data_IF_876501970477
#
_entry.id   IF_876501970477
#
_cell.length_a   1.000
_cell.length_b   1.000
_cell.length_c   1.000
_cell.angle_alpha   90.00
_cell.angle_beta   90.00
_cell.angle_gamma   90.00
#
_symmetry.space_group_name_H-M   'P 1'
#
loop_
_entity.id
_entity.type
_entity.pdbx_description
1 polymer ?
#
# COMPACT_ATOMS: atom_id res chain seq x y z
N UNK A 1 3.92 4.79 23.18
CA UNK A 1 5.25 4.15 22.43
C UNK A 1 3.90 5.05 20.66
N UNK A 2 5.05 5.14 19.74
CA UNK A 2 4.55 5.11 18.28
C UNK A 2 4.69 4.59 17.88
N UNK A 3 3.54 3.85 17.04
CA UNK A 3 3.67 3.13 16.00
C UNK A 3 3.82 3.42 14.42
N UNK A 4 4.85 2.65 13.79
CA UNK A 4 5.00 2.65 12.51
C UNK A 4 4.69 2.74 11.40
N UNK A 5 4.01 3.43 10.88
CA UNK A 5 2.97 3.03 9.70
C UNK A 5 3.32 2.89 8.47
N UNK A 6 4.85 3.48 7.75
CA UNK A 6 5.66 3.12 7.19
C UNK A 6 6.64 3.58 6.98
N UNK A 7 7.59 2.84 6.04
CA UNK A 7 8.85 3.53 6.05
C UNK A 7 9.18 3.53 4.57
N UNK A 8 10.59 4.06 3.94
CA UNK A 8 10.68 4.09 2.88
C UNK A 8 12.07 4.52 2.63
N UNK A 9 12.99 4.63 1.68
CA UNK A 9 14.60 5.07 1.71
C UNK A 9 14.55 6.00 0.51
N UNK A 10 14.91 7.63 0.71
CA UNK A 10 15.10 8.20 -0.55
C UNK A 10 16.27 9.13 -0.57
N UNK A 11 17.25 9.22 -1.48
CA UNK A 11 18.64 9.86 -1.32
C UNK A 11 19.45 9.46 -0.03
N UNK A 12 19.40 8.27 -0.10
CA UNK A 12 20.34 7.56 1.18
C UNK A 12 20.08 8.12 2.38
N UNK A 13 18.51 8.48 2.73
CA UNK A 13 17.98 8.71 4.22
C UNK A 13 16.57 7.79 4.23
N UNK A 14 16.91 7.61 5.38
CA UNK A 14 15.63 6.83 5.67
C UNK A 14 14.65 7.70 6.60
N UNK A 15 13.54 7.36 6.23
CA UNK A 15 12.16 8.13 6.05
C UNK A 15 11.31 7.05 7.44
N UNK A 16 11.00 7.20 8.02
CA UNK A 16 9.63 6.64 8.99
C UNK A 16 8.14 7.39 9.11
N UNK A 17 7.29 7.24 9.02
CA UNK A 17 6.05 7.80 9.02
C UNK A 17 5.38 7.63 10.61
N UNK A 18 4.76 7.96 11.38
CA UNK A 18 3.97 7.48 12.69
C UNK A 18 3.10 8.79 12.88
N UNK A 19 2.16 8.18 13.11
CA UNK A 19 0.68 8.43 14.03
C UNK A 19 1.17 8.78 15.50
N UNK A 20 1.10 10.43 15.62
CA UNK A 20 1.43 10.39 17.47
C UNK A 20 0.29 10.12 17.90
N UNK A 21 0.73 10.83 19.37
CA UNK A 21 -0.66 10.48 20.47
C UNK A 21 -2.08 11.20 20.32
N UNK A 22 -1.89 12.54 20.05
CA UNK A 22 -3.05 13.53 19.20
C UNK A 22 -2.85 12.87 17.85
N UNK A 23 -3.24 12.13 17.51
CA UNK A 23 -3.55 11.93 15.61
C UNK A 23 -2.58 12.97 14.76
N UNK A 24 -1.52 13.64 15.26
CA UNK A 24 -0.02 13.93 14.44
C UNK A 24 0.54 13.27 13.54
N UNK A 25 0.55 13.79 12.03
CA UNK A 25 1.44 13.00 11.40
C UNK A 25 2.69 13.38 11.52
N UNK A 26 3.47 11.99 11.53
CA UNK A 26 5.11 12.53 11.89
C UNK A 26 6.01 12.07 11.08
N UNK A 27 7.02 12.74 10.29
CA UNK A 27 8.01 12.17 9.97
C UNK A 27 9.45 11.95 10.37
N UNK A 28 9.83 10.87 10.77
CA UNK A 28 11.29 11.20 11.24
C UNK A 28 12.31 10.84 10.19
N UNK A 29 13.34 11.39 10.09
CA UNK A 29 14.82 10.53 9.09
C UNK A 29 15.65 10.30 10.15
N UNK A 30 16.42 8.99 9.73
CA UNK A 30 17.48 8.59 10.20
C UNK A 30 18.60 8.14 8.61
N UNK A 31 19.70 8.04 9.37
CA UNK A 31 20.72 7.48 8.26
C UNK A 31 19.98 5.68 7.88
N UNK A 32 20.77 4.93 7.07
CA UNK A 32 20.51 4.19 6.01
C UNK A 32 20.56 3.00 6.84
N UNK A 33 21.06 2.85 8.64
CA UNK A 33 21.40 1.77 9.26
C UNK A 33 20.35 2.23 10.38
N UNK A 34 19.49 3.25 10.38
CA UNK A 34 18.61 3.75 11.50
C UNK A 34 19.06 4.62 12.51
N UNK A 35 20.47 4.81 12.37
CA UNK A 35 21.27 5.91 13.53
C UNK A 35 20.81 7.36 12.89
N UNK A 36 20.90 7.91 14.48
CA UNK A 36 20.90 9.34 14.59
C UNK A 36 19.44 10.21 13.60
N UNK A 37 18.41 8.72 14.14
CA UNK A 37 16.97 9.73 14.10
C UNK A 37 16.47 10.66 14.87
N UNK A 38 15.55 11.84 13.62
CA UNK A 38 15.25 12.63 14.08
C UNK A 38 13.82 12.81 14.00
N UNK A 39 13.08 13.83 14.14
CA UNK A 39 11.39 14.42 13.99
C UNK A 39 12.07 15.44 13.02
N UNK A 40 11.75 14.91 11.89
CA UNK A 40 11.64 16.27 10.66
C UNK A 40 10.79 16.82 10.12
N UNK A 41 9.69 16.44 10.32
CA UNK A 41 7.98 17.39 9.97
C UNK A 41 7.17 16.49 11.06
N UNK A 42 5.99 17.72 11.33
CA UNK A 42 4.38 17.62 12.19
C UNK A 42 3.82 18.07 11.46
N UNK A 43 2.61 17.62 11.17
CA UNK A 43 1.07 18.39 10.99
C UNK A 43 0.09 17.76 11.37
N UNK A 44 -1.00 18.58 11.67
CA UNK A 44 -2.25 18.29 12.76
C UNK A 44 -3.26 17.68 12.38
N UNK A 45 -3.12 16.73 11.34
CA UNK A 45 -3.83 15.37 10.62
C UNK A 45 -2.98 14.05 10.95
N UNK A 46 -4.32 13.18 10.84
CA UNK A 46 -4.12 11.76 11.08
C UNK A 46 -3.60 11.00 9.87
N UNK A 47 -2.54 10.54 9.70
CA UNK A 47 -2.27 9.50 8.11
C UNK A 47 -3.54 8.46 8.61
N UNK A 48 -4.35 8.05 7.47
CA UNK A 48 -5.50 7.23 6.78
C UNK A 48 -4.71 6.03 6.91
N UNK A 49 -4.31 5.39 7.56
CA UNK A 49 -3.36 3.73 7.68
C UNK A 49 -3.78 2.92 6.68
N UNK A 50 -5.05 2.99 6.26
CA UNK A 50 -5.21 2.23 5.28
C UNK A 50 -5.06 2.44 3.76
N UNK A 51 -3.82 3.51 3.26
CA UNK A 51 -3.82 3.77 2.28
C UNK A 51 -2.27 4.30 2.28
N UNK A 52 -1.08 3.62 1.63
CA UNK A 52 0.24 3.51 1.71
C UNK A 52 0.60 4.85 0.80
N UNK A 53 1.26 5.53 1.95
CA UNK A 53 1.77 6.63 1.08
C UNK A 53 2.62 6.58 -0.10
N UNK A 54 2.70 7.30 -1.25
CA UNK A 54 3.64 7.48 -2.86
C UNK A 54 4.54 8.11 -2.59
N UNK A 55 5.22 7.96 -3.06
CA UNK A 55 6.79 8.97 -3.30
C UNK A 55 6.75 9.20 -4.75
N UNK A 56 6.72 10.51 -5.34
CA UNK A 56 7.02 11.02 -6.35
C UNK A 56 8.15 11.85 -6.43
N UNK A 57 8.81 12.11 -7.45
CA UNK A 57 9.53 13.27 -7.32
C UNK A 57 10.54 13.77 -6.53
N UNK A 58 10.61 13.74 -5.16
CA UNK A 58 10.99 13.65 -3.89
C UNK A 58 9.71 14.27 -2.59
N UNK A 59 8.38 14.03 -3.57
CA UNK A 59 7.49 14.56 -2.43
C UNK A 59 6.42 13.21 -2.31
N UNK A 60 6.31 13.28 -1.51
CA UNK A 60 5.83 12.30 0.00
C UNK A 60 4.11 12.51 -0.52
N UNK A 61 3.24 11.66 -1.18
CA UNK A 61 1.86 11.70 -1.39
C UNK A 61 1.38 10.85 -0.23
N UNK A 62 0.21 11.31 -0.11
CA UNK A 62 -0.53 10.44 1.31
C UNK A 62 -2.18 10.87 1.60
N UNK A 63 -2.61 10.03 1.80
CA UNK A 63 -4.15 10.42 2.52
C UNK A 63 -4.43 10.41 4.09
N UNK A 64 -4.83 12.20 4.57
CA UNK A 64 -4.61 12.39 5.68
C UNK A 64 -6.38 12.23 6.07
N UNK A 65 -6.16 11.89 7.71
CA UNK A 65 -7.83 12.55 8.00
C UNK A 65 -8.14 13.21 9.21
N UNK A 66 -9.26 13.99 9.11
CA UNK A 66 -9.41 14.66 10.27
C UNK A 66 -10.86 14.74 10.59
N UNK A 67 -10.53 14.54 12.21
CA UNK A 67 -11.73 14.53 12.97
C UNK A 67 -12.75 15.66 12.73
N UNK A 68 -14.09 15.91 12.51
CA UNK A 68 -15.16 17.09 12.61
C UNK A 68 -15.84 16.22 13.86
N UNK A 69 -16.17 17.45 15.11
CA UNK A 69 -17.16 16.75 16.12
C UNK A 69 -18.56 17.65 14.93
N UNK A 70 -19.23 17.21 15.07
CA UNK A 70 -20.54 17.00 14.78
C UNK A 70 -21.92 18.08 16.14
N UNK A 71 -21.94 19.35 16.12
CA UNK A 71 -22.62 20.39 17.17
C UNK A 71 -23.86 19.67 17.11
N UNK A 72 -24.48 18.58 16.83
CA UNK A 72 -26.06 18.18 16.25
C UNK A 72 -26.52 16.92 16.62
N UNK A 73 -24.98 15.92 16.67
CA UNK A 73 -25.79 14.64 17.17
C UNK A 73 -24.97 14.47 18.08
N UNK A 74 -25.35 13.69 19.28
CA UNK A 74 -24.28 12.93 19.71
C UNK A 74 -24.07 12.09 19.83
N UNK A 75 -24.09 11.20 18.37
CA UNK A 75 -23.10 10.27 17.67
C UNK A 75 -22.62 10.29 16.59
N UNK A 76 -21.55 10.77 16.44
CA UNK A 76 -20.29 10.81 15.09
C UNK A 76 -19.40 11.84 15.10
N UNK A 77 -17.99 11.93 15.56
CA UNK A 77 -17.00 11.87 14.97
C UNK A 77 -17.26 11.77 13.41
N UNK A 78 -17.55 12.63 12.39
CA UNK A 78 -17.34 12.39 11.08
C UNK A 78 -15.71 12.55 10.51
N UNK A 79 -14.96 11.58 9.69
CA UNK A 79 -13.70 11.37 9.46
C UNK A 79 -14.06 12.09 7.91
N UNK A 80 -12.92 13.01 8.21
CA UNK A 80 -13.02 13.64 6.31
C UNK A 80 -11.82 13.14 6.11
N UNK A 81 -11.40 12.49 4.60
CA UNK A 81 -10.37 12.37 3.92
C UNK A 81 -9.82 13.10 2.63
N UNK A 82 -8.61 13.99 2.67
CA UNK A 82 -8.14 14.39 2.39
C UNK A 82 -6.55 14.08 1.10
N UNK A 83 -6.31 14.17 0.27
CA UNK A 83 -5.23 14.13 -0.43
C UNK A 83 -4.17 15.46 -0.40
N UNK A 84 -3.22 14.77 0.42
CA UNK A 84 -2.06 15.89 1.19
C UNK A 84 -0.40 15.31 0.06
N UNK A 85 0.22 16.02 0.61
CA UNK A 85 1.67 15.98 0.21
C UNK A 85 2.47 16.85 0.77
N UNK A 86 4.05 16.08 1.12
CA UNK A 86 5.05 16.59 1.97
C UNK A 86 6.07 16.69 0.98
N UNK A 87 6.99 17.64 0.50
CA UNK A 87 8.11 18.29 -0.05
C UNK A 87 9.12 17.34 0.74
N UNK A 88 10.05 16.69 0.55
CA UNK A 88 10.64 15.88 1.35
C UNK A 88 12.19 16.80 1.45
N UNK A 89 12.49 17.72 0.70
CA UNK A 89 13.87 18.80 0.35
C UNK A 89 13.70 19.79 1.68
N UNK A 90 12.24 20.30 1.68
CA UNK A 90 12.60 21.68 2.47
C UNK A 90 11.03 21.03 3.47
N UNK A 91 10.43 20.06 3.66
CA UNK A 91 8.97 19.88 4.39
C UNK A 91 7.81 20.64 4.44
N UNK A 92 7.80 21.41 3.03
CA UNK A 92 6.56 22.24 2.64
C UNK A 92 5.46 21.44 2.74
N UNK A 93 4.17 21.58 3.32
CA UNK A 93 3.02 20.89 3.57
C UNK A 93 2.15 21.29 2.34
N UNK A 94 1.39 20.54 1.66
CA UNK A 94 -0.24 21.11 1.07
C UNK A 94 -1.39 19.98 0.85
N UNK A 95 -2.31 20.33 0.96
CA UNK A 95 -3.47 19.75 1.23
C UNK A 95 -4.04 20.29 -0.93
N UNK A 96 -4.47 19.09 -1.29
CA UNK A 96 -4.96 19.29 -2.80
C UNK A 96 -6.14 19.60 -2.70
N UNK A 97 -7.26 18.20 -2.48
CA UNK A 97 -8.35 17.91 -2.58
C UNK A 97 -8.90 16.87 -1.48
N UNK A 98 -10.42 17.38 -0.76
CA UNK A 98 -10.72 16.49 -0.19
C UNK A 98 -10.97 15.53 -0.80
N UNK A 99 -11.53 14.00 -0.47
CA UNK A 99 -11.56 12.84 -1.41
C UNK A 99 -12.65 12.19 -1.56
N UNK A 100 -13.40 12.67 0.16
CA UNK A 100 -14.35 12.21 1.03
C UNK A 100 -14.63 11.73 2.11
N UNK A 101 -15.74 11.03 2.55
CA UNK A 101 -15.86 11.00 4.34
C UNK A 101 -16.01 9.14 4.28
N UNK A 102 -15.50 8.72 5.73
CA UNK A 102 -15.58 7.38 6.03
C UNK A 102 -16.69 6.83 5.88
N UNK A 103 -17.40 7.53 5.87
CA UNK A 103 -19.37 7.16 5.75
C UNK A 103 -19.60 6.32 4.35
N UNK A 104 -18.91 6.84 3.67
CA UNK A 104 -19.33 7.50 2.16
C UNK A 104 -18.24 6.81 0.85
N UNK A 105 -16.84 6.74 1.49
CA UNK A 105 -15.80 6.07 0.73
C UNK A 105 -15.19 4.84 1.70
N UNK A 106 -15.27 4.02 1.42
CA UNK A 106 -14.37 2.56 1.87
C UNK A 106 -12.75 2.48 0.77
N UNK A 107 -11.90 3.13 1.56
CA UNK A 107 -10.86 3.43 1.00
C UNK A 107 -9.95 1.91 1.22
N UNK A 108 -9.24 1.57 0.73
CA UNK A 108 -8.42 0.16 0.35
C UNK A 108 -7.12 0.15 0.59
N UNK A 109 -6.33 -0.50 1.31
CA UNK A 109 -4.71 -0.92 1.76
C UNK A 109 -4.26 -0.80 -0.09
N UNK A 110 -3.72 0.25 -0.07
CA UNK A 110 -2.87 0.69 -1.43
C UNK A 110 -3.88 1.10 -2.14
N UNK A 111 -4.33 2.22 -2.23
CA UNK A 111 -5.86 2.54 -3.03
C UNK A 111 -5.24 3.81 -3.93
N UNK A 112 -4.18 4.41 -3.32
CA UNK A 112 -3.26 5.75 -3.89
C UNK A 112 -2.30 5.28 -4.78
N UNK A 113 -2.02 5.76 -6.08
CA UNK A 113 -1.21 5.78 -7.27
C UNK A 113 -0.90 6.99 -7.57
N UNK A 114 0.13 7.21 -8.30
CA UNK A 114 0.70 8.13 -8.99
C UNK A 114 0.84 7.75 -10.43
N UNK A 115 0.97 8.24 -11.26
CA UNK A 115 1.20 8.07 -12.77
C UNK A 115 1.50 9.23 -13.81
N UNK A 116 1.78 10.04 -14.46
CA UNK A 116 2.14 11.13 -15.33
C UNK A 116 1.36 12.48 -14.37
N UNK A 117 1.57 12.70 -13.76
CA UNK A 117 1.17 14.14 -12.58
C UNK A 117 -0.45 13.49 -13.01
N UNK A 118 -0.91 12.65 -12.63
CA UNK A 118 -1.92 11.99 -12.31
C UNK A 118 -2.29 11.56 -11.27
N UNK A 119 -3.39 11.62 -10.23
CA UNK A 119 -3.71 10.70 -9.32
C UNK A 119 -4.43 9.28 -10.02
N UNK A 120 -4.16 8.24 -9.64
CA UNK A 120 -5.37 7.57 -9.42
C UNK A 120 -5.69 6.53 -7.90
N UNK A 121 -6.68 6.59 -7.69
CA UNK A 121 -7.58 6.41 -6.30
C UNK A 121 -8.35 5.54 -6.35
N UNK A 122 -8.69 4.45 -5.51
CA UNK A 122 -9.53 3.70 -5.49
C UNK A 122 -10.44 3.42 -4.37
N UNK A 123 -12.06 3.32 -4.98
CA UNK A 123 -12.67 3.52 -3.90
C UNK A 123 -13.80 2.15 -3.99
N UNK A 124 -14.30 1.93 -3.06
CA UNK A 124 -15.35 0.32 -3.19
C UNK A 124 -16.40 0.92 -2.17
N UNK A 125 -17.51 0.37 -2.90
CA UNK A 125 -19.37 0.71 -2.34
C UNK A 125 -19.35 -0.66 -1.85
N UNK A 126 -19.74 -0.65 -0.48
CA UNK A 126 -20.60 -2.38 0.50
C UNK A 126 -22.02 -2.21 0.44
N UNK A 127 -22.87 -2.92 -1.04
CA UNK A 127 -24.48 -3.12 -0.30
C UNK A 127 -24.52 -4.84 0.10
N UNK A 128 -25.97 -4.90 0.95
CA UNK A 128 -26.32 -5.93 1.18
C UNK A 128 -25.64 -7.45 0.65
N UNK A 129 -25.32 -7.15 -0.66
CA UNK A 129 -25.13 -8.21 -1.21
C UNK A 129 -24.49 -8.18 -2.94
N UNK A 130 -23.64 -6.67 -2.73
CA UNK A 130 -22.25 -6.43 -3.87
C UNK A 130 -21.81 -5.66 -3.54
N UNK A 131 -20.16 -5.86 -4.06
CA UNK A 131 -19.42 -4.52 -3.78
C UNK A 131 -18.90 -3.73 -4.93
N UNK A 132 -19.12 -2.68 -5.28
CA UNK A 132 -18.87 -2.00 -6.19
C UNK A 132 -17.82 -1.04 -6.32
N UNK A 133 -16.54 -1.68 -6.98
CA UNK A 133 -15.68 -1.01 -7.22
C UNK A 133 -14.56 -0.42 -8.11
N UNK A 134 -14.22 0.95 -7.88
CA UNK A 134 -14.12 2.19 -8.80
C UNK A 134 -12.94 2.68 -8.96
N UNK A 135 -11.76 2.73 -9.95
CA UNK A 135 -10.67 2.83 -10.04
C UNK A 135 -10.67 4.40 -10.42
N UNK A 136 -10.65 5.67 -10.10
CA UNK A 136 -10.93 6.89 -10.76
C UNK A 136 -9.57 7.43 -10.82
N UNK A 137 -9.26 8.43 -11.78
CA UNK A 137 -8.49 9.38 -12.05
C UNK A 137 -8.52 10.62 -12.19
N UNK A 138 -7.62 11.52 -11.42
CA UNK A 138 -7.58 12.95 -11.44
C UNK A 138 -6.20 13.28 -11.99
N UNK A 139 -6.02 15.14 -12.24
CA UNK A 139 -5.54 15.36 -12.58
C UNK A 139 -4.96 15.74 -10.63
N UNK A 140 -3.32 16.54 -10.23
CA UNK A 140 -2.74 16.80 -9.13
C UNK A 140 -3.44 17.41 -8.86
N UNK A 141 -4.04 18.48 -9.11
CA UNK A 141 -4.51 19.37 -8.69
C UNK A 141 -6.32 19.92 -8.37
N UNK A 142 -6.58 18.02 -8.45
CA UNK A 142 -7.80 17.49 -8.68
C UNK A 142 -9.19 17.92 -9.48
N UNK A 143 -8.43 18.31 -10.61
CA UNK A 143 -9.45 18.81 -11.93
C UNK A 143 -9.44 17.44 -12.56
N UNK A 144 -10.29 17.27 -13.67
CA UNK A 144 -10.38 15.89 -14.62
C UNK A 144 -10.70 14.99 -13.98
N UNK A 145 -11.57 14.90 -13.34
CA UNK A 145 -12.27 13.12 -12.87
C UNK A 145 -12.77 12.50 -13.63
N UNK A 146 -12.03 11.03 -13.97
CA UNK A 146 -12.58 10.17 -15.05
C UNK A 146 -12.45 8.59 -14.49
N UNK A 147 -13.56 8.12 -14.28
CA UNK A 147 -13.40 6.85 -14.13
C UNK A 147 -12.84 5.49 -15.01
N UNK A 148 -11.70 5.14 -14.61
CA UNK A 148 -10.29 3.64 -15.13
C UNK A 148 -10.75 2.64 -15.38
N UNK A 149 -11.41 2.21 -14.16
CA UNK A 149 -11.77 0.67 -13.79
C UNK A 149 -13.00 0.69 -13.13
N UNK A 150 -13.81 0.05 -13.62
CA UNK A 150 -15.41 -0.19 -12.28
C UNK A 150 -15.39 -1.52 -12.62
N UNK A 151 -15.48 -2.40 -11.52
CA UNK A 151 -16.01 -3.69 -11.37
C UNK A 151 -17.09 -4.02 -10.21
N UNK A 152 -17.79 -4.92 -10.19
CA UNK A 152 -19.04 -5.41 -9.56
C UNK A 152 -18.16 -6.62 -8.52
N UNK A 153 -17.09 -6.44 -8.17
CA UNK A 153 -16.38 -7.44 -7.51
C UNK A 153 -15.62 -6.61 -6.58
N UNK A 154 -15.12 -7.50 -5.83
CA UNK A 154 -14.00 -6.61 -4.65
C UNK A 154 -12.55 -6.47 -5.70
N UNK A 155 -11.85 -5.75 -5.19
CA UNK A 155 -10.69 -4.83 -6.56
C UNK A 155 -9.80 -4.57 -5.17
N UNK A 156 -8.42 -4.83 -5.55
CA UNK A 156 -7.47 -4.11 -4.44
C UNK A 156 -6.42 -3.43 -5.20
N UNK A 157 -6.54 -1.91 -5.74
CA UNK A 157 -5.30 -1.61 -6.35
C UNK A 157 -3.93 -1.69 -5.51
N UNK A 158 -2.69 -2.00 -6.00
CA UNK A 158 -1.63 -2.90 -5.28
C UNK A 158 -0.33 -1.40 -6.06
N UNK A 159 -0.26 -0.69 -6.86
CA UNK A 159 1.32 -0.53 -7.25
C UNK A 159 0.70 0.15 -8.87
N UNK A 160 1.63 1.06 -9.38
CA UNK A 160 1.70 1.68 -10.46
C UNK A 160 3.27 1.14 -11.08
N UNK A 161 3.57 0.46 -11.96
CA UNK A 161 4.96 0.12 -12.71
C UNK A 161 4.89 0.09 -14.10
N UNK A 162 5.29 1.37 -14.58
CA UNK A 162 5.64 1.20 -15.63
C UNK A 162 4.29 1.58 -16.80
N UNK A 163 3.66 2.13 -16.60
CA UNK A 163 2.71 2.67 -16.70
C UNK A 163 1.18 1.31 -16.58
N UNK A 164 1.64 0.10 -15.96
CA UNK A 164 0.46 -0.61 -15.20
C UNK A 164 0.26 -0.23 -14.50
N UNK A 165 -0.78 -0.53 -13.93
CA UNK A 165 -1.67 -0.45 -12.43
C UNK A 165 -1.51 -2.02 -12.22
N UNK A 166 -1.22 -2.14 -11.31
CA UNK A 166 -1.23 -3.68 -10.64
C UNK A 166 -2.27 -3.74 -9.26
N UNK A 167 -3.67 -4.58 -10.01
CA UNK A 167 -3.95 -4.94 -8.95
C UNK A 167 -5.09 -6.60 -9.17
N UNK A 168 -5.61 -6.90 -7.41
CA UNK A 168 -6.05 -7.68 -7.81
C UNK A 168 -7.76 -7.57 -7.61
N UNK A 169 -8.15 -8.80 -7.61
CA UNK A 169 -9.44 -9.00 -7.88
C UNK A 169 -10.06 -10.64 -6.75
N UNK A 170 -10.59 -10.47 -6.06
CA UNK A 170 -11.56 -11.68 -5.28
C UNK A 170 -12.44 -12.07 -5.29
N UNK A 171 -13.13 -13.17 -5.21
CA UNK A 171 -14.40 -13.67 -4.53
C UNK A 171 -14.81 -13.05 -3.89
N UNK A 172 -16.28 -12.93 -3.55
CA UNK A 172 -16.92 -12.38 -1.97
C UNK A 172 -16.66 -12.95 -1.05
N UNK A 173 -15.81 -14.74 -0.78
CA UNK A 173 -15.77 -15.39 -0.16
C UNK A 173 -14.48 -15.56 -0.02
N UNK A 174 -13.28 -14.80 -0.60
CA UNK A 174 -12.13 -14.67 -0.57
C UNK A 174 -11.49 -15.89 -1.36
N UNK A 175 -12.22 -17.16 -1.41
CA UNK A 175 -11.90 -18.43 -2.08
C UNK A 175 -10.69 -18.57 -3.20
N UNK A 176 -10.84 -17.74 -4.33
CA UNK A 176 -10.56 -16.92 -5.38
C UNK A 176 -9.68 -16.03 -5.76
N UNK A 177 -8.94 -15.24 -6.31
CA UNK A 177 -7.78 -14.44 -6.29
C UNK A 177 -7.09 -14.36 -8.34
N UNK A 178 -7.56 -13.10 -9.03
CA UNK A 178 -7.20 -12.95 -9.88
C UNK A 178 -5.95 -11.60 -9.62
N UNK A 179 -4.95 -11.78 -10.19
CA UNK A 179 -4.16 -10.99 -10.44
C UNK A 179 -3.81 -10.47 -11.43
N UNK A 180 -3.88 -8.86 -11.77
CA UNK A 180 -4.21 -8.54 -12.86
C UNK A 180 -3.61 -6.76 -13.08
N UNK A 181 -3.32 -7.06 -14.59
CA UNK A 181 -2.99 -5.50 -15.04
C UNK A 181 -3.62 -4.69 -15.95
N UNK A 182 -3.41 -3.20 -15.21
CA UNK A 182 -4.11 -2.40 -16.40
C UNK A 182 -3.29 -1.39 -17.08
N UNK A 183 -3.33 -1.41 -18.54
CA UNK A 183 -2.18 -0.25 -19.35
C UNK A 183 -3.09 1.13 -19.34
N UNK A 184 -2.35 1.93 -18.38
CA UNK A 184 -3.32 3.36 -18.16
C UNK A 184 -2.63 4.25 -19.18
N UNK A 185 -1.64 3.99 -20.31
CA UNK A 185 -1.72 4.71 -21.38
C UNK A 185 -2.64 4.56 -22.63
N UNK A 186 -3.01 2.81 -22.90
CA UNK A 186 -3.49 2.21 -24.13
C UNK A 186 -4.92 1.76 -23.35
N UNK A 187 -5.48 1.86 -21.82
CA UNK A 187 -6.59 1.18 -21.52
C UNK A 187 -6.23 -0.59 -21.80
N UNK A 188 -7.65 -1.41 -21.03
CA UNK A 188 -7.12 -2.44 -21.32
C UNK A 188 -6.35 -3.39 -20.03
N UNK A 189 -7.23 -4.70 -19.61
CA UNK A 189 -6.99 -5.34 -18.57
C UNK A 189 -6.42 -6.98 -19.31
N UNK A 190 -5.30 -6.86 -18.53
CA UNK A 190 -4.48 -8.61 -18.34
C UNK A 190 -4.80 -9.16 -17.53
N UNK A 191 -5.08 -10.47 -17.34
CA UNK A 191 -5.17 -11.16 -16.03
C UNK A 191 -3.64 -11.96 -16.28
N UNK A 192 -2.90 -11.37 -15.09
CA UNK A 192 -1.29 -12.26 -14.73
C UNK A 192 -1.52 -13.97 -14.34
N UNK A 193 -2.11 -13.73 -13.79
CA UNK A 193 -2.13 -15.61 -12.92
C UNK A 193 -3.60 -15.33 -11.97
N UNK A 194 -3.67 -16.43 -11.76
CA UNK A 194 -5.24 -16.86 -10.82
C UNK A 194 -4.66 -17.72 -9.44
N UNK A 195 -5.08 -17.51 -8.36
CA UNK A 195 -4.83 -17.96 -7.34
C UNK A 195 -6.18 -18.69 -6.42
N UNK A 196 -5.83 -19.76 -6.33
CA UNK A 196 -6.70 -20.65 -4.71
C UNK A 196 -6.68 -19.61 -3.33
N UNK A 197 -7.64 -18.92 -3.35
CA UNK A 197 -7.07 -17.93 -1.48
C UNK A 197 -6.86 -16.92 -2.27
N UNK A 198 -7.03 -16.36 -0.77
CA UNK A 198 -7.11 -14.73 -1.05
C UNK A 198 -5.23 -13.94 -1.09
N UNK A 199 -5.23 -13.12 -2.18
CA UNK A 199 -4.13 -12.53 -2.25
C UNK A 199 -3.88 -11.35 -1.51
N UNK A 200 -3.23 -11.09 -0.35
CA UNK A 200 -3.33 -10.08 0.45
C UNK A 200 -2.11 -9.06 0.24
N UNK A 201 -0.89 -9.14 -0.72
CA UNK A 201 0.12 -8.43 -0.95
C UNK A 201 0.67 -8.41 -1.98
N UNK A 202 1.06 -7.81 -3.11
CA UNK A 202 1.15 -7.49 -4.59
C UNK A 202 2.55 -6.75 -5.34
N UNK A 203 3.63 -7.25 -5.38
CA UNK A 203 4.42 -6.19 -5.96
C UNK A 203 4.99 -6.80 -7.04
N UNK A 204 5.36 -5.63 -8.17
CA UNK A 204 5.82 -6.37 -9.97
C UNK A 204 6.70 -5.44 -9.74
N UNK A 205 8.13 -5.84 -10.12
CA UNK A 205 9.48 -5.59 -10.45
C UNK A 205 10.08 -6.22 -11.81
N UNK A 206 9.97 -5.18 -12.54
CA UNK A 206 10.58 -6.10 -14.07
C UNK A 206 9.20 -6.69 -14.58
N UNK A 207 9.60 -8.19 -14.36
CA UNK A 207 8.66 -9.20 -14.97
C UNK A 207 8.16 -9.63 -14.08
N UNK A 208 8.69 -9.66 -12.62
CA UNK A 208 8.63 -10.67 -11.70
C UNK A 208 7.23 -9.91 -10.76
N UNK A 209 6.18 -10.49 -10.27
CA UNK A 209 5.52 -10.57 -9.73
C UNK A 209 5.68 -11.13 -7.99
N UNK A 210 5.92 -10.43 -7.19
CA UNK A 210 5.79 -10.89 -5.27
C UNK A 210 4.63 -11.04 -5.16
N UNK A 211 4.14 -11.73 -4.42
CA UNK A 211 2.51 -12.20 -4.22
C UNK A 211 2.44 -12.72 -2.17
N UNK A 212 1.62 -12.19 -1.79
CA UNK A 212 1.56 -12.28 -0.57
C UNK A 212 -0.10 -13.89 -0.66
N UNK A 213 -0.26 -14.83 -0.40
CA UNK A 213 -1.89 -15.30 -0.57
C UNK A 213 -1.79 -16.32 1.21
N UNK A 214 -3.04 -16.25 1.55
CA UNK A 214 -3.84 -17.03 2.27
C UNK A 214 -4.61 -17.98 1.97
N UNK A 215 -4.39 -19.43 2.40
CA UNK A 215 -5.55 -20.61 1.91
C UNK A 215 -6.42 -20.60 3.21
N UNK A 216 -8.02 -20.90 3.23
CA UNK A 216 -8.39 -22.08 4.80
C UNK A 216 -8.21 -23.41 4.16
N UNK A 217 -8.08 -24.07 5.08
CA UNK A 217 -8.18 -25.82 4.83
C UNK A 217 -9.05 -26.05 6.10
N UNK A 218 -10.12 -25.09 6.31
CA UNK A 218 -11.30 -25.36 7.29
C UNK A 218 -11.13 -25.46 8.78
N UNK A 219 -9.73 -25.38 9.06
CA UNK A 219 -9.33 -24.93 10.72
C UNK A 219 -8.55 -24.13 10.95
N UNK A 220 -7.61 -24.02 9.95
CA UNK A 220 -6.79 -22.73 9.86
C UNK A 220 -6.14 -22.55 8.75
N UNK A 221 -5.66 -20.98 9.24
CA UNK A 221 -5.38 -20.12 7.36
C UNK A 221 -4.04 -20.48 7.39
N UNK A 222 -3.58 -20.56 6.19
CA UNK A 222 -2.17 -20.83 6.04
C UNK A 222 -1.85 -20.17 4.94
N UNK A 223 -1.02 -19.54 5.23
CA UNK A 223 0.07 -18.20 4.86
C UNK A 223 1.19 -18.49 4.09
N UNK A 224 1.29 -18.27 2.93
CA UNK A 224 2.57 -18.35 1.83
C UNK A 224 2.72 -17.06 0.89
N UNK A 225 3.98 -16.82 0.46
CA UNK A 225 4.63 -16.25 -0.41
C UNK A 225 4.65 -16.76 -2.01
N UNK A 226 4.56 -15.67 -3.03
CA UNK A 226 5.00 -16.20 -4.09
C UNK A 226 5.65 -15.50 -5.00
N UNK A 227 6.36 -15.84 -6.27
CA UNK A 227 7.07 -14.92 -7.26
C UNK A 227 7.14 -15.59 -8.41
N UNK A 228 5.97 -15.08 -9.00
CA UNK A 228 5.40 -15.37 -10.49
C UNK A 228 6.10 -14.47 -11.43
N UNK A 229 6.43 -15.36 -12.53
CA UNK A 229 7.66 -14.56 -13.68
C UNK A 229 6.91 -14.53 -14.91
N UNK A 230 6.25 -12.90 -15.53
CA UNK A 230 5.47 -13.11 -16.65
C UNK A 230 6.11 -13.22 -17.92
N UNK A 231 6.95 -13.23 -17.46
CA UNK A 231 8.08 -13.50 -19.13
C UNK A 231 7.78 -15.26 -19.54
N UNK A 232 7.70 -15.95 -18.68
CA UNK A 232 7.69 -17.68 -18.96
C UNK A 232 6.71 -18.31 -18.25
N UNK A 233 6.02 -17.85 -17.11
CA UNK A 233 5.04 -18.36 -16.49
C UNK A 233 5.08 -19.44 -15.27
N UNK A 234 6.66 -19.31 -15.04
CA UNK A 234 6.73 -20.03 -13.52
C UNK A 234 6.64 -19.55 -12.78
N UNK A 235 6.01 -19.98 -11.59
CA UNK A 235 5.45 -19.77 -10.27
C UNK A 235 6.55 -20.25 -8.93
N UNK A 236 7.31 -19.99 -8.49
CA UNK A 236 7.85 -20.39 -6.89
C UNK A 236 7.11 -19.88 -5.63
N UNK A 237 6.55 -20.61 -5.09
CA UNK A 237 5.96 -20.50 -3.65
C UNK A 237 6.64 -21.38 -2.13
N UNK A 238 6.28 -20.71 -1.12
CA UNK A 238 6.69 -21.38 -0.20
C UNK A 238 5.82 -20.90 1.31
N UNK A 239 5.55 -21.94 1.85
CA UNK A 239 4.42 -22.02 2.66
C UNK A 239 5.11 -21.05 4.23
N UNK A 240 4.74 -20.65 5.28
CA UNK A 240 5.29 -20.21 6.41
C UNK A 240 4.54 -21.12 7.11
N UNK A 241 5.53 -21.12 8.33
CA UNK A 241 5.05 -22.20 9.65
C UNK A 241 4.60 -21.37 10.53
N UNK A 242 3.36 -20.84 10.59
CA UNK A 242 2.25 -20.15 11.35
C UNK A 242 2.40 -18.18 10.61
N UNK A 243 1.59 -17.17 11.24
CA UNK A 243 0.97 -15.94 10.92
C UNK A 243 1.91 -15.27 10.71
N UNK A 244 2.99 -15.64 9.20
CA UNK A 244 4.13 -14.78 8.89
C UNK A 244 2.91 -13.98 7.71
N UNK A 245 3.38 -12.17 7.80
CA UNK A 245 2.85 -11.39 6.84
C UNK A 245 4.22 -11.00 6.27
N UNK A 246 4.71 -10.65 4.73
CA UNK A 246 6.06 -9.35 4.56
C UNK A 246 5.10 -8.79 3.09
N UNK A 247 5.74 -7.51 3.60
CA UNK A 247 5.38 -6.44 2.71
C UNK A 247 6.03 -5.74 1.89
N UNK A 248 6.32 -5.74 0.63
CA UNK A 248 7.36 -4.84 -0.09
C UNK A 248 7.54 -3.05 -0.12
N UNK A 249 7.94 -2.65 0.52
CA UNK A 249 7.64 -1.37 0.77
C UNK A 249 8.50 -0.54 -0.33
N UNK A 250 10.17 -1.03 -1.03
CA UNK A 250 10.62 -0.36 -1.66
C UNK A 250 11.44 -1.30 -2.25
N UNK A 251 11.95 -0.89 -3.26
CA UNK A 251 13.15 -1.70 -4.25
C UNK A 251 14.61 -0.23 -4.13
N UNK A 252 15.65 -0.29 -3.74
CA UNK A 252 16.95 0.09 -3.71
C UNK A 252 18.20 -0.76 -4.80
N UNK A 253 19.08 0.01 -5.11
CA UNK A 253 20.30 -0.52 -5.57
C UNK A 253 20.69 -2.02 -4.92
N UNK A 254 20.64 -1.84 -3.63
CA UNK A 254 21.04 -2.89 -2.28
C UNK A 254 20.20 -3.97 -2.05
N UNK A 255 18.93 -3.85 -2.49
CA UNK A 255 17.92 -5.08 -2.48
C UNK A 255 16.61 -4.18 -2.30
N UNK A 256 15.80 -4.94 -1.68
CA UNK A 256 14.09 -4.67 -1.48
C UNK A 256 14.34 -4.46 0.26
N UNK A 257 13.51 -3.49 0.46
CA UNK A 257 13.20 -3.14 1.80
C UNK A 257 11.72 -3.52 1.68
N UNK A 258 11.59 -4.35 2.91
CA UNK A 258 10.42 -5.36 3.74
C UNK A 258 9.99 -5.22 4.61
N UNK A 259 8.74 -5.30 5.37
CA UNK A 259 7.88 -5.22 6.14
C UNK A 259 8.21 -6.60 6.81
N UNK A 260 8.26 -7.04 7.25
CA UNK A 260 8.08 -8.82 8.13
C UNK A 260 7.41 -8.32 9.36
N UNK A 261 6.34 -9.49 9.37
CA UNK A 261 5.68 -9.56 10.39
C UNK A 261 5.15 -11.40 10.92
N UNK A 262 5.93 -11.69 12.27
CA UNK A 262 5.32 -13.19 12.86
C UNK A 262 4.86 -13.11 14.62
N UNK A 263 5.13 -14.33 14.65
CA UNK A 263 4.52 -14.12 16.31
C UNK A 263 5.70 -13.30 17.17
N UNK A 264 6.90 -13.70 16.77
CA UNK A 264 8.09 -13.22 17.43
C UNK A 264 8.76 -11.75 17.15
N UNK A 265 8.44 -11.07 15.84
CA UNK A 265 9.07 -10.04 15.31
C UNK A 265 8.26 -9.22 14.39
N UNK A 266 7.81 -7.90 14.39
CA UNK A 266 7.71 -6.97 13.48
C UNK A 266 8.60 -5.84 13.55
N UNK A 267 8.89 -6.32 11.99
CA UNK A 267 10.00 -4.82 11.84
C UNK A 267 10.73 -4.79 10.53
N UNK A 268 11.05 -4.06 10.10
CA UNK A 268 11.57 -3.25 8.91
C UNK A 268 13.30 -4.15 8.68
N UNK A 269 13.81 -4.46 7.25
CA UNK A 269 14.55 -5.14 6.69
C UNK A 269 15.02 -4.74 5.49
N UNK A 270 16.48 -4.75 4.97
CA UNK A 270 16.68 -5.20 3.88
C UNK A 270 17.12 -6.26 3.25
N UNK A 271 16.99 -6.88 2.28
CA UNK A 271 16.94 -8.33 1.74
C UNK A 271 17.41 -7.80 0.14
N UNK A 272 18.92 -8.79 0.06
CA UNK A 272 19.44 -8.65 -1.28
C UNK A 272 18.31 -9.09 -2.47
N UNK A 273 18.37 -8.68 -3.73
CA UNK A 273 17.58 -8.95 -4.54
C UNK A 273 17.62 -10.58 -5.06
N UNK A 274 18.46 -11.81 -4.65
CA UNK A 274 18.80 -12.87 -4.89
C UNK A 274 18.07 -13.51 -3.61
N UNK A 275 17.88 -13.18 -2.66
CA UNK A 275 17.07 -13.88 -1.39
C UNK A 275 16.22 -13.46 -1.59
N UNK A 276 15.68 -12.54 -2.27
CA UNK A 276 14.29 -11.97 -2.24
C UNK A 276 13.35 -12.87 -2.92
N UNK A 277 14.27 -12.73 -4.27
CA UNK A 277 13.10 -13.66 -5.51
C UNK A 277 13.48 -15.20 -4.94
N UNK A 278 14.35 -15.45 -4.26
CA UNK A 278 14.54 -16.89 -3.58
C UNK A 278 13.12 -17.39 -2.73
N UNK A 279 12.78 -16.12 -2.14
CA UNK A 279 12.03 -16.49 -0.79
C UNK A 279 12.66 -16.70 0.36
N UNK A 280 13.93 -16.53 0.92
CA UNK A 280 14.49 -16.59 1.90
C UNK A 280 14.56 -15.17 2.82
N UNK A 281 13.51 -15.35 3.24
CA UNK A 281 13.08 -13.88 4.49
C UNK A 281 13.79 -13.76 5.53
N UNK A 282 14.58 -14.84 6.07
CA UNK A 282 15.32 -15.08 7.21
C UNK A 282 16.80 -14.52 6.99
N UNK A 283 16.71 -14.35 5.91
CA UNK A 283 18.20 -13.72 5.42
C UNK A 283 18.40 -12.10 5.62
N UNK A 284 16.90 -11.31 5.87
CA UNK A 284 16.79 -10.06 5.98
C UNK A 284 17.65 -9.55 7.17
N UNK A 285 18.41 -8.38 6.33
CA UNK A 285 18.73 -7.57 7.38
C UNK A 285 18.23 -6.64 7.99
N UNK A 286 17.51 -6.80 9.32
CA UNK A 286 16.15 -6.33 10.08
C UNK A 286 17.16 -5.43 10.96
N UNK A 287 17.10 -3.89 10.73
CA UNK A 287 17.58 -2.62 11.69
C UNK A 287 16.38 -2.12 12.49
N UNK A 288 15.04 -2.60 11.86
CA UNK A 288 13.92 -1.98 13.14
C UNK A 288 13.26 -2.73 13.36
N UNK A 289 13.22 -3.24 15.01
CA UNK A 289 12.41 -3.81 15.69
C UNK A 289 11.31 -2.87 16.94
N UNK A 290 9.99 -3.09 16.43
CA UNK A 290 9.19 -1.98 17.46
C UNK A 290 8.97 -2.30 18.51
#
# INVERSE_FOLDING_TARGET
GYFYNYAFLYNDTLYSICTGELNEFLIYTADTDGMNRKLAFTAELSLCTMVNPVLDGGRLFFVGSEFEMNDTDSVGLRENYSLCSVDLSDFSFEKYMDIGTANETVIGKKSLLLYKNKIYFQHSEYSENSVHSAVECYDIDGSERMTVLEMEDSVNVWQCNGGKMLYVVSDDDDSHSQVCSYDLDGGGTEVLFKRDGYVSDVCMIGNRVFYMYSTADGKSEIRSAGVFDTSDGKDLTTEFDGDVYVSVLGHTSNGHLIHYQDSERDSFGLLSDEDFWSLKFENADFKFEQ
#
